data_IF_578709898461
#
_entry.id   IF_578709898461
#
_cell.length_a   1.000
_cell.length_b   1.000
_cell.length_c   1.000
_cell.angle_alpha   90.00
_cell.angle_beta   90.00
_cell.angle_gamma   90.00
#
_symmetry.space_group_name_H-M   'P 1'
#
loop_
_entity.id
_entity.type
_entity.pdbx_description
1 polymer ?
#
# COMPACT_ATOMS: atom_id res chain seq x y z
N UNK A 1 -4.93 -16.74 -24.70
CA UNK A 1 -4.17 -16.22 -23.87
C UNK A 1 -5.60 -15.90 -22.52
N UNK A 2 -4.87 -16.52 -21.40
CA UNK A 2 -6.08 -16.30 -20.35
C UNK A 2 -6.15 -14.89 -20.23
N UNK A 3 -7.30 -14.27 -19.77
CA UNK A 3 -7.48 -13.02 -19.24
C UNK A 3 -7.43 -12.40 -18.30
N UNK A 4 -6.56 -11.76 -17.88
CA UNK A 4 -5.97 -11.38 -16.72
C UNK A 4 -6.58 -10.34 -15.97
N UNK A 5 -6.93 -10.34 -14.63
CA UNK A 5 -8.12 -9.15 -14.20
C UNK A 5 -7.50 -8.66 -13.14
N UNK A 6 -7.99 -7.16 -13.29
CA UNK A 6 -7.09 -5.88 -11.88
C UNK A 6 -8.14 -5.71 -11.49
N UNK A 7 -8.13 -5.77 -9.72
CA UNK A 7 -9.14 -5.24 -8.83
C UNK A 7 -8.43 -3.78 -8.50
N UNK A 8 -9.22 -2.38 -8.27
CA UNK A 8 -8.45 -1.74 -7.80
C UNK A 8 -9.15 -1.24 -6.08
N UNK A 9 -8.40 -1.45 -5.28
CA UNK A 9 -9.20 -1.60 -3.96
C UNK A 9 -9.08 -0.40 -3.05
N UNK A 10 -9.34 0.30 -2.27
CA UNK A 10 -8.98 1.71 -1.38
C UNK A 10 -9.46 1.12 -0.27
N UNK A 11 -8.42 0.55 0.80
CA UNK A 11 -8.79 0.60 2.27
C UNK A 11 -9.11 1.16 3.47
N UNK A 12 -9.91 1.60 4.17
CA UNK A 12 -10.47 2.72 4.68
C UNK A 12 -11.02 2.56 6.39
N UNK A 13 -10.95 3.52 7.15
CA UNK A 13 -11.51 3.50 8.24
C UNK A 13 -11.54 4.68 9.44
N UNK A 14 -12.75 5.46 9.37
CA UNK A 14 -12.94 6.44 10.22
C UNK A 14 -12.56 7.60 9.50
N UNK A 15 -12.37 7.76 8.17
CA UNK A 15 -12.36 8.45 7.23
C UNK A 15 -13.66 8.79 6.39
N UNK A 16 -14.47 8.19 6.66
CA UNK A 16 -15.83 8.67 5.28
C UNK A 16 -15.88 10.29 5.57
N UNK A 17 -15.57 11.20 6.14
CA UNK A 17 -15.60 12.54 6.32
C UNK A 17 -14.27 13.31 5.48
N UNK A 18 -13.48 12.94 4.86
CA UNK A 18 -12.45 12.04 4.36
C UNK A 18 -12.30 11.87 2.76
N UNK A 19 -12.92 11.49 1.95
CA UNK A 19 -12.55 10.69 0.87
C UNK A 19 -11.88 11.64 -0.04
N UNK A 20 -10.36 11.05 -0.21
CA UNK A 20 -9.66 11.75 -1.21
C UNK A 20 -9.36 11.10 -2.39
N UNK A 21 -9.12 9.29 -2.23
CA UNK A 21 -8.78 8.73 -2.79
C UNK A 21 -9.97 8.18 -4.05
N UNK A 22 -11.17 8.49 -3.55
CA UNK A 22 -12.11 7.62 -5.16
C UNK A 22 -11.70 8.77 -6.00
N UNK A 23 -10.99 10.07 -6.11
CA UNK A 23 -11.09 10.96 -6.87
C UNK A 23 -10.19 10.25 -8.08
N UNK A 24 -9.47 9.58 -7.47
CA UNK A 24 -7.68 9.72 -8.44
C UNK A 24 -8.22 7.98 -9.52
N UNK A 25 -9.34 7.54 -9.50
CA UNK A 25 -9.37 6.14 -10.67
C UNK A 25 -10.73 6.58 -10.78
N UNK A 26 -10.28 5.76 -11.92
CA UNK A 26 -12.14 5.70 -12.96
C UNK A 26 -13.09 4.63 -11.95
N UNK A 27 -12.09 3.99 -11.53
CA UNK A 27 -12.77 2.80 -10.57
C UNK A 27 -12.55 2.55 -9.53
N UNK A 28 -13.04 2.36 -8.64
CA UNK A 28 -12.12 1.53 -7.10
C UNK A 28 -13.41 1.25 -6.11
N UNK A 29 -12.90 0.15 -5.71
CA UNK A 29 -14.14 0.03 -4.37
C UNK A 29 -13.52 -0.09 -2.91
N UNK A 30 -13.99 0.78 -2.10
CA UNK A 30 -13.56 0.87 -0.64
C UNK A 30 -13.91 -0.13 0.08
N UNK A 31 -13.05 -0.51 0.76
CA UNK A 31 -13.21 -1.59 1.75
C UNK A 31 -13.28 -1.41 3.30
N UNK A 32 -14.44 -1.13 3.80
CA UNK A 32 -14.53 -0.32 4.97
C UNK A 32 -15.29 -1.53 5.88
N UNK A 33 -15.02 -1.02 7.54
CA UNK A 33 -16.25 -1.95 8.21
C UNK A 33 -17.73 -1.96 8.15
N UNK A 34 -18.19 -2.75 8.11
CA UNK A 34 -19.79 -3.15 8.61
C UNK A 34 -20.49 -1.86 9.07
N UNK A 35 -19.99 -1.54 10.41
CA UNK A 35 -20.59 -0.58 10.85
C UNK A 35 -20.27 0.70 10.39
N UNK A 36 -19.23 0.76 9.64
CA UNK A 36 -19.25 2.10 8.95
C UNK A 36 -19.72 2.46 7.36
N UNK A 37 -20.51 1.48 7.01
CA UNK A 37 -21.23 1.49 5.88
C UNK A 37 -21.54 2.36 4.74
N UNK A 38 -22.61 2.59 5.72
CA UNK A 38 -23.73 3.41 5.63
C UNK A 38 -22.87 4.90 5.62
N UNK A 39 -21.95 5.25 6.65
CA UNK A 39 -21.33 6.79 6.57
C UNK A 39 -20.78 7.14 5.41
N UNK A 40 -20.03 5.91 4.68
CA UNK A 40 -19.25 5.82 3.88
C UNK A 40 -20.28 6.14 2.05
N UNK A 41 -21.85 5.70 1.98
CA UNK A 41 -22.60 5.60 1.31
C UNK A 41 -22.42 7.12 1.56
N UNK A 42 -22.91 7.55 2.42
CA UNK A 42 -23.98 9.03 2.89
C UNK A 42 -22.52 10.16 2.31
N UNK A 43 -21.50 9.69 2.39
CA UNK A 43 -20.34 10.65 2.09
C UNK A 43 -20.45 10.66 0.35
N UNK A 44 -20.84 9.57 -0.19
CA UNK A 44 -20.86 9.60 -1.57
C UNK A 44 -19.93 8.79 -2.09
N UNK A 45 -19.65 7.39 -1.43
CA UNK A 45 -18.67 6.80 -2.00
C UNK A 45 -19.49 5.78 -2.55
N UNK A 46 -19.15 5.18 -4.34
CA UNK A 46 -19.63 4.78 -4.89
C UNK A 46 -19.77 3.46 -5.24
N UNK A 47 -18.92 2.53 -4.44
CA UNK A 47 -18.48 0.87 -4.62
C UNK A 47 -17.91 0.67 -3.44
N UNK A 48 -18.45 0.17 -2.34
CA UNK A 48 -18.03 -0.36 -1.30
C UNK A 48 -18.26 -1.86 -1.08
N UNK A 49 -17.44 -2.70 -0.34
CA UNK A 49 -17.17 -3.80 -0.01
C UNK A 49 -17.17 -3.68 1.90
N UNK A 50 -18.51 -3.37 2.34
CA UNK A 50 -18.68 -3.98 4.05
C UNK A 50 -18.05 -5.04 4.78
N UNK A 51 -17.28 -5.27 5.46
CA UNK A 51 -16.76 -6.52 5.57
C UNK A 51 -16.95 -6.62 7.53
N UNK A 52 -17.48 -7.79 7.92
CA UNK A 52 -17.78 -7.65 9.59
C UNK A 52 -16.43 -7.05 10.12
N UNK A 53 -16.35 -6.22 10.80
CA UNK A 53 -15.73 -5.61 11.98
C UNK A 53 -14.15 -6.16 12.55
N UNK A 54 -14.62 -7.29 12.54
CA UNK A 54 -13.91 -8.45 13.59
C UNK A 54 -12.91 -8.99 12.79
N UNK A 55 -12.98 -8.80 11.03
CA UNK A 55 -12.23 -9.17 9.85
C UNK A 55 -11.34 -8.37 9.39
N UNK A 56 -11.43 -7.19 9.64
CA UNK A 56 -10.79 -5.83 9.44
C UNK A 56 -10.84 -4.92 10.24
N UNK A 57 -10.42 -5.57 11.25
CA UNK A 57 -10.21 -4.62 12.64
C UNK A 57 -8.84 -3.63 12.61
N UNK A 58 -8.02 -3.91 11.70
CA UNK A 58 -6.81 -3.21 11.38
C UNK A 58 -6.15 -3.26 10.49
N UNK A 59 -5.41 -2.49 10.17
CA UNK A 59 -4.64 -2.58 8.40
C UNK A 59 -4.18 -3.77 7.55
N UNK A 60 -3.60 -4.25 8.76
CA UNK A 60 -2.88 -5.60 8.07
C UNK A 60 -4.10 -6.29 7.87
N UNK A 61 -4.90 -6.54 8.45
CA UNK A 61 -5.89 -7.72 8.18
C UNK A 61 -7.06 -7.04 6.90
N UNK A 62 -7.21 -5.56 6.95
CA UNK A 62 -8.13 -5.08 5.57
C UNK A 62 -7.30 -5.57 4.38
N UNK A 63 -5.52 -5.42 4.42
CA UNK A 63 -5.24 -5.51 2.94
C UNK A 63 -5.44 -7.46 2.99
N UNK A 64 -4.97 -7.73 4.13
CA UNK A 64 -4.69 -9.45 3.41
C UNK A 64 -6.32 -9.70 3.05
N UNK A 65 -7.49 -9.88 3.94
CA UNK A 65 -9.12 -9.86 3.67
C UNK A 65 -9.02 -9.34 1.67
N UNK A 66 -8.71 -8.49 1.31
CA UNK A 66 -8.52 -7.79 0.40
C UNK A 66 -8.01 -9.01 -0.86
N UNK A 67 -6.51 -9.35 -0.55
CA UNK A 67 -5.90 -10.23 -1.33
C UNK A 67 -6.63 -11.56 -1.20
N UNK A 68 -6.93 -11.84 -0.58
CA UNK A 68 -7.74 -13.15 -0.40
C UNK A 68 -8.83 -13.46 -1.02
N UNK A 69 -9.67 -12.75 -0.61
CA UNK A 69 -10.79 -12.49 -0.80
C UNK A 69 -11.46 -11.64 -2.65
N UNK A 70 -11.09 -11.12 -3.04
CA UNK A 70 -10.82 -10.26 -4.32
C UNK A 70 -10.82 -11.48 -5.13
N UNK A 71 -11.94 -11.58 -6.27
CA UNK A 71 -11.96 -12.25 -7.09
C UNK A 71 -10.93 -12.21 -8.52
N UNK A 72 -10.14 -11.46 -8.64
CA UNK A 72 -9.12 -10.27 -9.54
C UNK A 72 -8.01 -11.32 -9.65
N UNK A 73 -6.60 -11.77 -10.54
CA UNK A 73 -5.44 -12.10 -10.49
C UNK A 73 -4.73 -11.06 -9.78
N UNK A 74 -4.83 -9.71 -10.45
CA UNK A 74 -3.80 -8.97 -9.37
C UNK A 74 -4.55 -7.85 -9.13
N UNK A 75 -4.18 -7.38 -7.80
CA UNK A 75 -4.91 -6.83 -7.24
C UNK A 75 -4.30 -5.07 -6.52
N UNK A 76 -4.86 -4.19 -6.42
CA UNK A 76 -3.94 -3.13 -6.41
C UNK A 76 -4.59 -2.48 -5.24
N UNK A 77 -4.31 -2.13 -4.02
CA UNK A 77 -4.61 -1.56 -3.18
C UNK A 77 -4.32 0.14 -3.01
N UNK A 78 -5.02 1.02 -2.17
CA UNK A 78 -4.17 1.91 -1.90
C UNK A 78 -4.89 2.63 -0.73
N UNK A 79 -4.31 3.44 -0.16
CA UNK A 79 -4.94 4.21 1.38
C UNK A 79 -5.54 5.41 0.57
N UNK A 80 -6.76 6.00 1.38
CA UNK A 80 -7.83 6.41 1.02
C UNK A 80 -7.52 7.80 1.54
N UNK A 81 -6.32 8.27 1.60
CA UNK A 81 -6.07 9.76 1.74
C UNK A 81 -4.58 10.19 1.13
N UNK A 82 -4.89 9.76 -0.23
CA UNK A 82 -4.06 10.09 -1.04
C UNK A 82 -4.62 11.38 -2.03
N UNK A 83 -4.07 12.93 -1.97
CA UNK A 83 -4.78 13.99 -2.60
C UNK A 83 -4.47 14.11 -3.63
N UNK A 84 -2.77 13.35 -4.20
CA UNK A 84 -2.87 13.69 -6.03
C UNK A 84 -1.72 12.41 -5.94
N UNK A 85 -1.25 11.76 -7.25
CA UNK A 85 -0.38 11.27 -7.90
C UNK A 85 0.71 12.18 -8.21
N UNK A 86 1.91 11.82 -8.64
CA UNK A 86 2.52 13.02 -9.29
C UNK A 86 4.12 12.10 -9.98
N UNK A 87 5.13 12.58 -10.60
CA UNK A 87 6.22 12.09 -11.62
C UNK A 87 6.93 12.79 -10.44
N UNK A 88 8.17 11.97 -9.99
CA UNK A 88 8.83 12.39 -9.64
C UNK A 88 10.24 12.28 -10.49
N UNK A 89 10.40 13.59 -10.36
CA UNK A 89 10.97 14.00 -11.61
C UNK A 89 12.42 14.79 -10.95
N UNK A 90 13.47 15.67 -11.95
CA UNK A 90 14.19 16.61 -11.25
C UNK A 90 13.86 17.53 -10.41
N UNK A 91 12.07 17.47 -10.77
CA UNK A 91 11.14 18.66 -9.80
C UNK A 91 9.50 17.36 -9.58
N UNK A 92 8.96 17.57 -8.85
CA UNK A 92 8.01 16.77 -8.87
C UNK A 92 6.74 17.98 -9.00
N UNK A 93 5.86 16.56 -10.05
CA UNK A 93 5.06 17.17 -11.33
C UNK A 93 3.84 16.64 -10.96
N UNK A 94 2.48 17.11 -10.47
CA UNK A 94 1.47 16.75 -10.15
C UNK A 94 0.70 16.21 -11.38
N UNK A 95 -0.35 14.91 -11.48
CA UNK A 95 -0.41 14.57 -12.33
C UNK A 95 -1.83 15.34 -12.40
N UNK A 96 -2.15 15.48 -11.32
CA UNK A 96 -3.81 16.53 -11.65
C UNK A 96 -4.85 16.34 -11.11
N UNK A 97 -4.86 14.88 -10.67
CA UNK A 97 -5.94 14.36 -10.43
C UNK A 97 -6.46 13.42 -11.63
N UNK A 98 -6.09 13.16 -12.94
CA UNK A 98 -6.37 12.95 -13.92
C UNK A 98 -6.75 11.20 -13.62
N UNK A 99 -7.90 10.71 -13.72
CA UNK A 99 -8.31 10.20 -13.28
C UNK A 99 -7.77 8.97 -14.05
N UNK A 100 -7.76 8.96 -15.51
CA UNK A 100 -7.21 8.34 -17.28
C UNK A 100 -6.04 7.99 -16.52
N UNK A 101 -5.05 9.29 -16.49
CA UNK A 101 -3.67 8.91 -16.65
C UNK A 101 -3.23 8.07 -15.13
N UNK A 102 -3.88 8.27 -14.17
CA UNK A 102 -3.54 7.57 -12.90
C UNK A 102 -3.84 6.11 -12.98
N UNK A 103 -5.29 5.78 -13.40
CA UNK A 103 -5.88 4.89 -13.73
C UNK A 103 -4.91 3.85 -14.41
N UNK A 104 -4.26 4.37 -15.44
CA UNK A 104 -3.47 3.87 -16.32
C UNK A 104 -1.97 3.79 -16.04
N UNK A 105 -1.53 4.19 -15.36
CA UNK A 105 -0.13 4.00 -14.28
C UNK A 105 -0.54 2.91 -13.71
N UNK A 106 -2.01 2.71 -12.83
CA UNK A 106 -1.91 1.37 -12.12
C UNK A 106 -2.04 -0.02 -12.90
N UNK A 107 -2.53 0.66 -14.08
CA UNK A 107 -3.31 -0.84 -15.24
C UNK A 107 -1.23 -1.20 -15.39
N UNK A 108 -0.45 -0.12 -15.82
CA UNK A 108 0.72 -0.46 -16.45
C UNK A 108 1.43 -0.93 -15.67
N UNK A 109 1.49 -0.84 -14.32
CA UNK A 109 2.50 -1.00 -13.56
C UNK A 109 1.84 -3.14 -13.14
N UNK A 110 0.93 -3.28 -13.29
CA UNK A 110 -0.25 -4.46 -12.86
C UNK A 110 0.29 -5.09 -14.26
N UNK A 111 0.30 -5.20 -14.76
CA UNK A 111 0.70 -5.13 -16.79
C UNK A 111 2.11 -5.82 -16.23
N UNK A 112 3.16 -4.85 -15.91
CA UNK A 112 4.23 -5.52 -15.65
C UNK A 112 4.26 -6.77 -14.64
N UNK A 113 3.84 -6.57 -13.48
CA UNK A 113 3.70 -7.76 -12.60
C UNK A 113 3.57 -9.17 -13.32
N UNK A 114 2.36 -8.98 -14.31
CA UNK A 114 1.79 -10.02 -14.63
C UNK A 114 2.83 -10.55 -15.83
N UNK A 115 3.59 -9.37 -16.81
CA UNK A 115 4.56 -10.07 -17.37
C UNK A 115 5.90 -10.87 -17.47
N UNK A 116 6.68 -9.61 -16.33
CA UNK A 116 7.53 -10.71 -15.24
C UNK A 116 7.34 -11.35 -14.77
N UNK A 117 5.93 -11.86 -14.08
CA UNK A 117 5.94 -13.08 -13.25
C UNK A 117 6.33 -12.81 -11.48
N UNK A 118 6.45 -11.22 -10.99
CA UNK A 118 6.63 -10.80 -10.31
C UNK A 118 5.41 -10.67 -9.08
N UNK A 119 5.34 -11.26 -7.76
CA UNK A 119 4.67 -11.18 -6.61
C UNK A 119 4.24 -9.80 -6.31
N UNK A 120 4.73 -8.80 -5.94
CA UNK A 120 4.96 -7.32 -5.44
C UNK A 120 5.32 -6.23 -6.06
N UNK A 121 4.23 -5.22 -6.02
CA UNK A 121 5.18 -4.07 -6.12
C UNK A 121 4.56 -3.15 -5.71
N UNK A 122 5.17 -2.43 -4.99
CA UNK A 122 4.90 -0.67 -4.34
C UNK A 122 5.26 0.57 -4.93
N UNK A 123 4.83 1.52 -4.90
CA UNK A 123 5.28 3.01 -4.52
C UNK A 123 5.94 2.87 -3.88
N UNK A 124 7.16 4.33 -3.72
CA UNK A 124 7.99 4.82 -2.32
C UNK A 124 6.58 5.55 -1.32
N UNK A 125 7.46 5.07 -0.12
CA UNK A 125 6.85 6.10 0.99
C UNK A 125 6.96 7.56 0.82
N UNK A 126 7.79 8.10 0.16
CA UNK A 126 8.44 9.72 0.12
C UNK A 126 8.25 10.16 -1.09
N UNK A 127 8.01 11.29 -1.65
CA UNK A 127 7.87 12.20 -2.80
C UNK A 127 8.84 12.97 -3.22
N UNK A 128 10.33 12.95 -2.32
CA UNK A 128 10.76 13.55 -2.07
C UNK A 128 12.38 13.70 -3.54
N UNK A 129 12.26 14.81 -4.52
CA UNK A 129 12.54 14.49 -5.84
C UNK A 129 13.84 13.75 -5.85
N UNK A 130 15.11 14.17 -5.22
CA UNK A 130 16.57 13.04 -5.61
C UNK A 130 16.97 11.94 -5.16
N UNK A 131 15.23 11.90 -4.79
CA UNK A 131 15.68 10.17 -4.61
C UNK A 131 15.23 9.62 -5.80
N UNK A 132 15.21 10.30 -6.84
CA UNK A 132 14.50 9.49 -8.18
C UNK A 132 16.52 9.13 -8.70
N UNK A 133 16.53 7.69 -8.36
CA UNK A 133 17.68 6.82 -9.24
C UNK A 133 17.68 6.08 -10.29
N UNK A 134 16.44 6.25 -11.12
CA UNK A 134 15.90 5.92 -12.80
C UNK A 134 14.90 5.04 -12.07
N UNK A 135 13.85 4.60 -13.95
CA UNK A 135 12.47 4.38 -13.36
C UNK A 135 12.18 3.29 -12.56
N UNK A 136 12.94 2.20 -12.51
CA UNK A 136 12.25 1.44 -11.86
C UNK A 136 13.71 0.65 -10.81
N UNK A 137 13.20 0.28 -9.50
CA UNK A 137 14.06 -0.01 -8.47
C UNK A 137 14.07 -1.62 -7.61
N UNK A 138 14.15 -2.61 -7.41
CA UNK A 138 14.21 -3.58 -6.67
C UNK A 138 13.98 -3.80 -5.64
N UNK A 139 14.31 -2.58 -4.94
CA UNK A 139 14.07 -2.47 -3.24
C UNK A 139 13.87 -1.09 -2.27
N UNK A 140 13.65 -0.93 -1.47
CA UNK A 140 13.17 -0.08 -0.84
C UNK A 140 12.09 -0.35 -0.05
N UNK A 141 11.49 0.69 0.72
CA UNK A 141 10.05 0.49 1.19
C UNK A 141 8.88 1.03 0.48
N UNK A 142 7.48 0.41 0.96
CA UNK A 142 6.43 0.89 0.52
C UNK A 142 5.65 1.66 0.88
N UNK A 143 5.44 2.40 -0.07
CA UNK A 143 3.74 3.78 0.08
C UNK A 143 2.73 3.28 0.04
N UNK A 144 1.82 4.51 -0.18
CA UNK A 144 0.29 4.46 -0.35
C UNK A 144 -0.19 3.37 -0.97
N UNK A 145 0.31 3.01 -2.08
CA UNK A 145 -0.11 2.12 -2.97
C UNK A 145 0.31 0.81 -3.64
N UNK A 146 -0.03 -0.08 -3.66
CA UNK A 146 0.85 -1.96 -3.72
C UNK A 146 -0.29 -2.48 -4.74
N UNK A 147 0.43 -3.30 -5.27
CA UNK A 147 -0.27 -4.33 -6.42
C UNK A 147 0.79 -5.38 -5.60
N UNK A 148 -0.25 -6.71 -5.70
CA UNK A 148 -0.05 -7.85 -5.73
C UNK A 148 -0.26 -9.06 -7.08
N UNK A 149 0.89 -9.99 -7.46
CA UNK A 149 -0.08 -10.89 -8.31
C UNK A 149 -0.05 -12.20 -7.23
N UNK A 150 -1.72 -12.20 -7.47
CA UNK A 150 -1.70 -13.52 -5.97
C UNK A 150 -1.39 -14.89 -6.49
N UNK A 151 -1.20 -15.13 -7.98
CA UNK A 151 -0.51 -16.45 -8.40
C UNK A 151 1.23 -16.29 -7.99
N UNK A 152 1.71 -15.35 -7.63
CA UNK A 152 3.50 -14.92 -7.53
C UNK A 152 3.49 -14.92 -6.06
N UNK A 153 2.67 -14.14 -6.05
CA UNK A 153 2.73 -13.44 -4.61
C UNK A 153 3.06 -14.41 -3.17
N UNK A 154 4.38 -14.27 -2.53
CA UNK A 154 5.07 -15.31 -1.37
C UNK A 154 5.29 -14.79 -0.01
N UNK A 155 5.01 -13.81 -0.06
CA UNK A 155 5.20 -12.97 1.24
C UNK A 155 3.75 -13.35 2.08
N UNK A 156 3.75 -13.42 4.05
CA UNK A 156 2.73 -13.43 4.27
C UNK A 156 3.37 -12.68 5.79
N UNK A 157 3.28 -11.64 5.60
CA UNK A 157 3.34 -11.03 7.14
C UNK A 157 2.69 -11.15 8.44
N UNK A 158 2.93 -11.76 9.60
CA UNK A 158 2.23 -11.51 10.83
C UNK A 158 1.69 -10.46 11.56
N UNK A 159 0.57 -10.22 12.07
CA UNK A 159 0.04 -9.63 12.40
C UNK A 159 0.71 -8.91 13.82
N UNK A 160 1.46 -9.39 14.39
CA UNK A 160 2.60 -9.16 15.05
C UNK A 160 3.37 -7.94 14.83
N UNK A 161 3.81 -7.91 13.69
CA UNK A 161 4.19 -6.54 13.15
C UNK A 161 3.45 -5.34 12.35
N UNK A 162 2.39 -5.46 12.51
CA UNK A 162 1.41 -4.70 11.91
C UNK A 162 1.95 -3.06 11.64
N UNK A 163 2.65 -2.90 12.55
CA UNK A 163 2.98 -1.46 12.32
C UNK A 163 4.01 -0.80 11.14
N UNK A 164 4.74 -2.51 11.09
CA UNK A 164 5.77 -2.44 10.11
C UNK A 164 5.73 -3.34 8.98
N UNK A 165 4.70 -3.71 8.46
CA UNK A 165 3.97 -5.25 7.96
C UNK A 165 4.22 -4.79 6.72
N UNK A 166 4.31 -3.32 6.02
CA UNK A 166 4.94 -3.26 4.71
C UNK A 166 6.41 -3.65 4.09
N UNK A 167 7.26 -3.28 5.32
CA UNK A 167 8.44 -3.84 5.49
C UNK A 167 8.42 -5.21 5.69
N UNK A 168 7.70 -6.06 6.21
CA UNK A 168 7.74 -7.46 6.70
C UNK A 168 7.48 -8.00 5.40
N UNK A 169 6.69 -7.92 4.31
CA UNK A 169 6.22 -8.37 3.02
C UNK A 169 7.03 -7.93 1.63
N UNK A 170 8.20 -6.63 1.87
CA UNK A 170 9.10 -6.25 1.09
C UNK A 170 10.22 -7.50 1.41
N UNK A 171 10.63 -7.46 2.74
CA UNK A 171 11.94 -8.62 3.00
C UNK A 171 11.20 -9.84 2.98
N UNK A 172 10.09 -10.29 2.92
CA UNK A 172 9.40 -11.91 2.71
C UNK A 172 9.86 -11.78 1.22
N UNK A 173 9.34 -11.08 0.45
CA UNK A 173 9.74 -11.10 -1.17
C UNK A 173 11.19 -11.09 -1.99
N UNK A 174 11.61 -10.07 -1.17
CA UNK A 174 13.32 -10.35 -1.11
C UNK A 174 13.49 -11.81 -1.38
N UNK A 175 13.32 -12.18 0.27
CA UNK A 175 13.72 -13.63 0.29
C UNK A 175 13.37 -14.29 -0.45
N UNK A 176 12.47 -14.57 -0.45
CA UNK A 176 11.41 -16.14 -1.45
C UNK A 176 11.33 -15.71 -3.64
N UNK A 177 11.33 -14.24 -3.65
CA UNK A 177 11.12 -14.05 -5.10
C UNK A 177 12.28 -13.39 -5.63
N UNK A 178 13.45 -12.55 -4.48
CA UNK A 178 14.78 -11.98 -4.82
C UNK A 178 14.35 -10.61 -5.57
N UNK A 179 13.45 -10.52 -5.09
CA UNK A 179 12.97 -8.91 -6.65
C UNK A 179 11.07 -8.59 -5.65
N UNK A 180 11.30 -7.50 -5.89
CA UNK A 180 10.02 -6.39 -5.90
C UNK A 180 10.20 -5.22 -6.93
N UNK A 181 9.28 -5.16 -7.46
CA UNK A 181 8.93 -3.83 -8.30
C UNK A 181 8.32 -2.43 -7.70
N UNK A 182 9.18 -1.68 -7.90
CA UNK A 182 9.11 -0.52 -7.69
C UNK A 182 9.47 0.76 -8.93
N UNK A 183 8.16 1.46 -9.40
CA UNK A 183 7.76 2.59 -10.14
C UNK A 183 9.02 3.79 -9.16
N UNK A 184 9.78 4.04 -9.21
CA UNK A 184 10.59 5.20 -8.77
C UNK A 184 10.03 6.61 -9.03
N UNK A 185 9.20 6.87 -10.49
CA UNK A 185 8.87 8.07 -10.94
C UNK A 185 7.71 8.44 -10.28
N UNK A 186 6.60 7.12 -9.46
CA UNK A 186 5.39 7.34 -9.69
C UNK A 186 5.41 7.86 -8.05
N UNK A 187 5.05 9.11 -7.37
CA UNK A 187 5.08 8.90 -6.04
C UNK A 187 3.02 9.15 -5.43
N UNK A 188 2.82 8.70 -4.49
CA UNK A 188 1.38 9.22 -4.01
C UNK A 188 1.62 10.97 -3.41
N UNK A 189 0.80 11.78 -3.25
CA UNK A 189 0.35 13.01 -2.51
C UNK A 189 0.28 12.83 -1.47
N UNK A 190 0.68 12.16 -0.26
CA UNK A 190 -0.32 11.60 0.90
C UNK A 190 -0.04 12.65 1.71
N UNK A 191 -0.93 13.13 2.92
CA UNK A 191 -0.60 13.93 4.23
C UNK A 191 -0.40 12.78 5.13
N UNK A 192 0.89 12.73 5.35
CA UNK A 192 1.41 11.59 6.88
C UNK A 192 1.14 12.12 8.20
N UNK A 193 0.35 11.33 8.75
CA UNK A 193 0.31 11.63 9.84
C UNK A 193 -0.64 12.34 10.58
N UNK A 194 -1.40 13.64 9.82
CA UNK A 194 -1.82 14.44 10.27
C UNK A 194 -3.58 14.65 10.04
N UNK A 195 -4.72 13.61 9.94
CA UNK A 195 -5.17 13.13 9.90
C UNK A 195 -6.36 12.34 10.97
N UNK A 196 -7.22 12.88 11.05
CA UNK A 196 -8.08 11.86 11.65
C UNK A 196 -8.81 11.02 10.99
N UNK A 197 -8.62 9.45 12.02
CA UNK A 197 -9.00 8.09 11.56
C UNK A 197 -7.92 7.59 11.57
N UNK A 198 -7.67 6.12 10.71
CA UNK A 198 -6.51 5.02 10.82
C UNK A 198 -6.60 4.32 11.98
N UNK A 199 -5.00 4.11 11.87
CA UNK A 199 -4.31 3.25 13.10
C UNK A 199 -4.44 4.57 14.70
N UNK A 200 -4.72 6.10 14.29
CA UNK A 200 -4.66 6.81 15.50
C UNK A 200 -4.80 6.56 16.55
N UNK A 201 -5.43 5.65 17.23
CA UNK A 201 -5.53 5.35 18.28
C UNK A 201 -4.25 3.88 18.89
N UNK A 202 -3.45 4.39 17.79
CA UNK A 202 -1.55 3.38 18.19
C UNK A 202 -1.60 3.51 19.99
N UNK A 203 -0.99 2.96 20.80
CA UNK A 203 -0.58 3.24 21.58
C UNK A 203 0.87 3.13 21.29
N UNK A 204 2.06 3.37 22.12
CA UNK A 204 3.43 3.59 21.96
C UNK A 204 3.96 1.98 21.89
N UNK A 205 3.35 1.63 23.36
CA UNK A 205 4.09 -0.07 23.64
C UNK A 205 3.47 -1.13 22.17
N UNK A 206 2.26 -1.00 21.85
CA UNK A 206 2.02 -1.82 20.41
C UNK A 206 3.07 -1.03 19.34
N UNK A 207 3.76 -0.46 19.18
CA UNK A 207 4.38 0.30 17.76
C UNK A 207 5.98 -0.40 18.58
N UNK A 208 6.12 -0.34 19.72
CA UNK A 208 7.66 -1.00 20.36
C UNK A 208 7.60 -2.42 20.25
N UNK A 209 6.15 -2.97 20.75
CA UNK A 209 6.39 -4.83 20.53
C UNK A 209 6.70 -5.12 18.60
N UNK A 210 5.98 -4.04 17.84
CA UNK A 210 5.76 -4.41 16.63
C UNK A 210 7.36 -4.33 15.94
N UNK A 211 8.41 -3.56 16.62
CA UNK A 211 9.39 -3.01 16.23
C UNK A 211 10.42 -4.52 16.93
N UNK A 212 10.13 -4.62 17.96
CA UNK A 212 10.76 -6.03 18.51
C UNK A 212 10.55 -6.99 18.02
N UNK A 213 9.40 -7.43 17.66
CA UNK A 213 9.40 -8.85 16.92
C UNK A 213 9.64 -8.96 14.94
N UNK A 214 9.87 -7.39 14.41
CA UNK A 214 10.67 -7.37 13.40
C UNK A 214 12.51 -7.40 13.68
N UNK A 215 13.14 -6.77 14.93
CA UNK A 215 13.90 -7.52 15.21
C UNK A 215 14.58 -9.03 15.66
N UNK A 216 12.85 -9.30 16.08
CA UNK A 216 13.51 -11.08 16.27
C UNK A 216 13.74 -12.01 15.18
N UNK A 217 12.76 -11.15 14.03
CA UNK A 217 12.66 -11.99 12.96
C UNK A 217 13.27 -11.73 11.70
N UNK A 218 14.09 -10.42 11.65
CA UNK A 218 15.00 -10.17 10.58
C UNK A 218 16.47 -9.82 11.34
N UNK A 219 16.48 -10.01 12.39
CA UNK A 219 17.72 -9.39 13.34
C UNK A 219 18.61 -8.25 12.57
N UNK A 220 20.00 -8.49 12.21
CA UNK A 220 20.67 -7.08 11.56
C UNK A 220 20.13 -6.93 10.15
N UNK A 221 19.35 -7.56 9.82
CA UNK A 221 18.83 -6.56 8.22
C UNK A 221 17.77 -6.08 8.26
N UNK A 222 17.25 -5.95 9.69
CA UNK A 222 16.41 -4.60 10.14
C UNK A 222 17.14 -3.35 10.99
N UNK A 223 16.18 -2.33 10.76
CA UNK A 223 16.88 -1.23 11.10
C UNK A 223 15.52 -0.17 12.13
N UNK A 224 16.04 0.54 12.88
CA UNK A 224 14.87 1.35 13.33
C UNK A 224 15.48 2.92 14.03
N UNK A 225 15.01 3.73 13.56
CA UNK A 225 15.57 4.89 14.31
C UNK A 225 14.07 5.67 15.13
N UNK A 226 14.20 5.18 16.44
CA UNK A 226 13.69 5.98 16.78
C UNK A 226 13.01 7.22 17.26
N UNK A 227 14.18 8.23 17.27
CA UNK A 227 14.26 9.76 17.04
C UNK A 227 13.15 9.94 16.02
N UNK A 228 13.78 10.02 14.41
CA UNK A 228 12.58 9.97 13.61
C UNK A 228 12.08 9.30 13.27
N UNK A 229 11.53 8.36 13.63
CA UNK A 229 10.04 7.70 13.99
C UNK A 229 10.26 6.37 12.34
N UNK A 230 11.42 5.95 11.89
CA UNK A 230 11.40 5.42 10.61
C UNK A 230 12.23 4.24 10.30
N UNK A 231 11.83 2.96 9.94
CA UNK A 231 12.22 2.05 9.71
C UNK A 231 13.09 1.97 8.08
N UNK A 232 13.93 0.97 8.54
CA UNK A 232 15.09 0.74 7.07
C UNK A 232 15.44 -0.80 7.24
N UNK A 233 15.25 -0.99 5.54
CA UNK A 233 15.67 -2.59 5.32
C UNK A 233 17.59 -2.22 5.09
N UNK A 234 18.05 -3.30 5.81
CA UNK A 234 19.78 -3.28 6.23
C UNK A 234 20.03 -4.75 4.97
N UNK A 235 19.92 -4.42 3.94
CA UNK A 235 20.03 -5.38 3.22
C UNK A 235 21.20 -4.89 2.26
N UNK A 236 22.67 -5.46 2.51
CA UNK A 236 23.60 -5.37 1.48
C UNK A 236 23.45 -5.49 0.40
N UNK A 237 23.52 -4.73 -0.83
CA UNK A 237 23.23 -5.26 -2.26
C UNK A 237 23.87 -4.02 -3.00
#
# INVERSE_FOLDING_TARGET
MEEVTLGIYVQSYKRYDKILTQDLFEECTYVVRKSEEESYRQAGVKNIWAVDDEKIDNAIKTYWYIIDNAPEDIVFVADDDIEDCLYRLDSNVPIGKDKEIITDEVIRIAQLLYDLKLGYACIDATSTPFNYDGEFAFKGTSGSMKWVNKKVLKARPDERVKFNYDIDLIMQELLYNRVVLKPRYLCGKDKQDVNAGGDSGKLRQDQIDSIENMKIKWGKYFGYNYKSNKPRIKVER
#
